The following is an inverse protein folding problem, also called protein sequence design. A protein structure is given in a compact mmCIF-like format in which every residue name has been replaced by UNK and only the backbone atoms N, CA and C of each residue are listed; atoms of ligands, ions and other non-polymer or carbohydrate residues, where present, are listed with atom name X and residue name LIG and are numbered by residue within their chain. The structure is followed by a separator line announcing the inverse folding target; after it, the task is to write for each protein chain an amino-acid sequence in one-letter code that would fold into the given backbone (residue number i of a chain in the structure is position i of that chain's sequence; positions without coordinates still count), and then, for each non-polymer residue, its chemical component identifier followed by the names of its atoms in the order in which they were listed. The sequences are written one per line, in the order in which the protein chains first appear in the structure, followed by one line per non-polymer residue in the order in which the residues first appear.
data_IF_046478680574
#
_entry.id   IF_046478680574
#
_cell.length_a   1.000
_cell.length_b   1.000
_cell.length_c   1.000
_cell.angle_alpha   90.00
_cell.angle_beta   90.00
_cell.angle_gamma   90.00
#
_symmetry.space_group_name_H-M   'P 1'
#
loop_
_entity.id
_entity.type
_entity.pdbx_description
1 polymer ?
#
# COMPACT_ATOMS: atom_id res chain seq x y z
N UNK A 1 -2.25 -27.33 10.14
CA UNK A 1 -0.49 -25.82 10.08
C UNK A 1 -1.85 -24.74 9.04
N UNK A 2 -2.44 -24.37 9.38
CA UNK A 2 -3.59 -23.41 8.89
C UNK A 2 -2.67 -22.06 8.21
N UNK A 3 -2.56 -21.96 6.87
CA UNK A 3 -1.96 -21.13 6.38
C UNK A 3 -2.54 -19.52 7.26
N UNK A 4 -1.63 -19.05 7.73
CA UNK A 4 -1.99 -17.29 8.50
C UNK A 4 -2.43 -16.39 7.26
N UNK A 5 -1.98 -16.81 6.10
CA UNK A 5 -2.61 -15.63 4.96
C UNK A 5 -3.66 -15.06 3.99
N UNK A 6 -4.54 -16.13 4.57
CA UNK A 6 -5.60 -16.02 3.87
C UNK A 6 -6.45 -15.05 4.49
N UNK A 7 -6.39 -14.10 3.74
CA UNK A 7 -7.57 -12.75 3.72
C UNK A 7 -9.15 -13.48 2.89
N UNK A 8 -10.64 -13.69 4.02
CA UNK A 8 -11.45 -13.53 3.30
C UNK A 8 -12.08 -13.14 2.34
N UNK A 9 -11.53 -13.30 1.23
CA UNK A 9 -12.26 -13.17 -0.37
C UNK A 9 -13.84 -14.10 0.06
N UNK A 10 -14.50 -13.39 0.10
CA UNK A 10 -15.96 -13.51 0.21
C UNK A 10 -17.05 -12.30 0.03
N UNK A 11 -17.06 -11.97 -1.24
CA UNK A 11 -18.45 -10.91 -1.34
C UNK A 11 -17.77 -9.79 -2.03
N UNK A 12 -18.12 -9.97 -3.24
CA UNK A 12 -18.80 -8.57 -4.22
C UNK A 12 -18.08 -7.42 -3.91
N UNK A 13 -16.44 -7.23 -4.32
CA UNK A 13 -16.35 -5.64 -4.46
C UNK A 13 -14.97 -6.09 -4.94
N UNK A 14 -15.27 -6.09 -6.36
CA UNK A 14 -13.62 -6.14 -7.53
C UNK A 14 -12.87 -5.13 -7.61
N UNK A 15 -13.92 -3.73 -7.12
CA UNK A 15 -12.84 -2.32 -6.80
C UNK A 15 -11.54 -2.13 -5.78
N UNK A 16 -12.11 -2.66 -4.78
CA UNK A 16 -11.43 -2.57 -3.07
C UNK A 16 -10.55 -3.47 -2.92
N UNK A 17 -10.20 -4.57 -3.75
CA UNK A 17 -9.24 -5.25 -3.07
C UNK A 17 -7.75 -5.28 -3.43
N UNK A 18 -7.34 -4.87 -2.06
CA UNK A 18 -5.34 -4.84 -2.66
C UNK A 18 -4.74 -5.92 -3.04
N UNK A 19 -4.06 -5.46 -4.13
CA UNK A 19 -3.28 -6.51 -5.18
C UNK A 19 -1.97 -6.33 -4.60
N UNK A 20 -1.27 -7.77 -4.27
CA UNK A 20 0.43 -7.75 -4.10
C UNK A 20 1.30 -7.59 -5.28
N UNK A 21 1.68 -6.36 -4.92
CA UNK A 21 2.71 -5.96 -6.17
C UNK A 21 3.93 -5.49 -5.12
N UNK A 22 5.23 -6.60 -6.28
CA UNK A 22 6.55 -6.53 -5.33
C UNK A 22 7.46 -5.38 -5.79
N UNK A 23 7.79 -4.25 -5.07
CA UNK A 23 9.13 -3.67 -5.69
C UNK A 23 10.69 -3.11 -5.12
N UNK A 24 11.45 -2.77 -5.36
CA UNK A 24 12.55 -2.96 -4.28
C UNK A 24 12.47 -1.22 -4.67
N UNK A 25 13.05 -0.52 -3.14
CA UNK A 25 12.83 0.69 -2.62
C UNK A 25 14.19 1.29 -2.36
N UNK A 26 14.60 2.34 -2.64
CA UNK A 26 15.99 2.78 -1.77
C UNK A 26 15.94 2.88 -0.30
N UNK A 27 17.14 2.69 0.51
CA UNK A 27 16.90 2.57 1.80
C UNK A 27 16.21 3.98 3.03
N UNK A 28 17.02 4.86 2.06
CA UNK A 28 16.57 6.19 2.40
C UNK A 28 14.98 6.69 2.19
N UNK A 29 14.40 6.10 1.37
CA UNK A 29 12.99 5.99 0.88
C UNK A 29 11.86 5.17 1.62
N UNK A 30 12.75 4.16 2.28
CA UNK A 30 11.95 3.57 2.91
C UNK A 30 11.97 4.07 4.22
N UNK A 31 13.11 4.65 4.62
CA UNK A 31 12.82 5.14 6.12
C UNK A 31 12.36 6.14 6.14
N UNK A 32 11.93 7.38 5.10
CA UNK A 32 11.43 8.26 5.07
C UNK A 32 9.59 7.88 5.11
N UNK A 33 9.59 7.10 4.91
CA UNK A 33 8.10 6.30 4.66
C UNK A 33 7.24 5.38 5.51
N UNK A 34 8.69 5.05 6.52
CA UNK A 34 8.17 4.43 7.62
C UNK A 34 8.02 5.66 8.69
N UNK A 35 8.57 6.49 8.98
CA UNK A 35 8.71 8.22 9.68
C UNK A 35 6.82 8.50 9.30
N UNK A 36 6.61 8.91 7.85
CA UNK A 36 5.47 9.22 7.81
C UNK A 36 4.56 8.78 8.52
N UNK A 37 4.58 7.16 8.37
CA UNK A 37 3.67 6.37 8.67
C UNK A 37 3.21 6.55 10.05
N UNK A 38 4.23 6.94 10.67
CA UNK A 38 4.08 6.02 12.05
C UNK A 38 3.58 7.92 13.06
N UNK A 39 4.24 8.97 12.07
CA UNK A 39 3.70 9.87 12.80
C UNK A 39 2.25 10.71 12.44
N UNK A 40 1.43 9.91 11.38
CA UNK A 40 0.19 10.08 10.71
C UNK A 40 -0.98 8.81 11.33
N UNK A 41 -0.57 7.92 11.54
CA UNK A 41 -1.25 6.96 12.18
C UNK A 41 -1.75 6.34 10.90
N UNK A 42 -0.65 5.81 10.25
CA UNK A 42 -1.13 5.28 8.77
C UNK A 42 -0.76 4.22 8.95
N UNK A 43 -1.14 3.20 8.08
CA UNK A 43 -0.10 1.99 7.33
C UNK A 43 0.41 2.41 6.34
N UNK A 44 1.80 1.60 6.31
CA UNK A 44 2.43 2.08 4.82
C UNK A 44 2.09 1.71 3.46
N UNK A 45 0.79 0.93 3.49
CA UNK A 45 0.65 0.65 2.41
C UNK A 45 -0.74 1.56 2.48
N UNK A 46 -1.16 2.30 2.74
CA UNK A 46 -2.22 2.92 2.80
C UNK A 46 -1.08 4.85 2.26
N UNK A 47 0.04 4.94 2.74
CA UNK A 47 0.71 5.76 2.69
C UNK A 47 0.98 5.43 1.12
N UNK A 48 1.47 4.15 1.08
CA UNK A 48 1.87 4.06 -0.53
C UNK A 48 1.10 3.91 -1.48
N UNK A 49 -0.55 3.60 -1.94
CA UNK A 49 -1.59 3.86 -2.27
C UNK A 49 -1.76 5.25 -2.46
N UNK A 50 -1.70 5.56 -1.05
CA UNK A 50 -1.79 7.71 -1.54
C UNK A 50 -0.86 8.04 -2.56
N UNK A 51 0.24 7.98 -1.98
CA UNK A 51 1.56 8.11 -2.88
C UNK A 51 1.49 8.06 -4.47
N UNK A 52 1.12 6.73 -4.73
CA UNK A 52 1.09 6.68 -6.17
C UNK A 52 -0.17 6.91 -6.59
N UNK A 53 -1.42 7.17 -5.90
CA UNK A 53 -2.74 7.86 -6.51
C UNK A 53 -2.33 9.22 -7.05
N UNK A 54 -1.44 10.14 -5.79
CA UNK A 54 -1.29 11.61 -6.62
C UNK A 54 -0.02 11.46 -7.30
N UNK A 55 0.40 11.01 -8.09
CA UNK A 55 1.43 10.75 -8.56
C UNK A 55 1.24 10.64 -10.07
N UNK A 56 -0.15 9.41 -10.39
CA UNK A 56 -0.60 9.52 -11.61
C UNK A 56 -1.60 10.15 -11.47
N UNK A 57 -2.74 10.88 -11.12
CA UNK A 57 -3.14 12.39 -11.17
C UNK A 57 -2.27 13.07 -11.82
N UNK A 58 -1.29 13.40 -10.95
CA UNK A 58 -0.30 14.44 -12.01
C UNK A 58 -0.29 14.35 -12.82
N UNK A 59 0.56 13.02 -13.42
CA UNK A 59 0.84 12.68 -15.35
C UNK A 59 -0.84 12.33 -15.75
N UNK A 60 -1.60 12.72 -15.27
CA UNK A 60 -2.85 12.61 -15.86
C UNK A 60 -3.42 11.16 -16.97
N UNK A 61 -2.92 9.99 -15.50
CA UNK A 61 -2.93 8.81 -15.97
C UNK A 61 -3.98 7.76 -15.00
#
# INVERSE_FOLDING_TARGET
MSDVFRAPDGGRDRGERWVKTSVSMKPSTRRRLKQYAASRDVTIQEAVDAAISEYLDREGV
#
